data_IF_872034162612
#
_entry.id   IF_872034162612
#
_cell.length_a   1.000
_cell.length_b   1.000
_cell.length_c   1.000
_cell.angle_alpha   90.00
_cell.angle_beta   90.00
_cell.angle_gamma   90.00
#
_symmetry.space_group_name_H-M   'P 1'
#
loop_
_entity.id
_entity.type
_entity.pdbx_description
1 polymer ?
#
# COMPACT_ATOMS: atom_id res chain seq x y z
N UNK A 1 -15.11 -8.00 23.35
CA UNK A 1 -14.80 -7.40 22.12
C UNK A 1 -15.83 -7.56 21.03
N UNK A 2 -16.79 -6.51 20.20
CA UNK A 2 -17.42 -7.33 19.10
C UNK A 2 -16.90 -8.33 17.99
N UNK A 3 -17.22 -9.11 17.17
CA UNK A 3 -16.74 -9.80 16.37
C UNK A 3 -17.14 -8.98 15.12
N UNK A 4 -16.40 -8.50 14.26
CA UNK A 4 -17.31 -7.98 13.08
C UNK A 4 -16.19 -8.55 11.68
N UNK A 5 -17.10 -8.65 10.87
CA UNK A 5 -17.08 -8.85 9.42
C UNK A 5 -17.07 -8.05 8.21
N UNK A 6 -15.69 -7.94 7.34
CA UNK A 6 -16.10 -6.93 6.08
C UNK A 6 -15.82 -8.49 5.24
N UNK A 7 -17.16 -8.65 3.87
CA UNK A 7 -16.98 -9.31 3.18
C UNK A 7 -16.79 -8.70 1.82
N UNK A 8 -16.12 -9.46 1.09
CA UNK A 8 -15.56 -9.11 -0.09
C UNK A 8 -15.33 -10.05 -1.56
N UNK A 9 -16.06 -10.00 -2.73
CA UNK A 9 -15.62 -10.85 -2.99
C UNK A 9 -15.00 -9.89 -4.75
N UNK A 10 -13.90 -10.46 -5.27
CA UNK A 10 -12.42 -9.66 -5.73
C UNK A 10 -12.53 -10.45 -6.86
N UNK A 11 -11.90 -10.24 -7.98
CA UNK A 11 -11.33 -10.05 -9.38
C UNK A 11 -10.29 -9.53 -9.78
N UNK A 12 -9.07 -9.51 -10.18
CA UNK A 12 -8.02 -8.71 -9.97
C UNK A 12 -7.93 -7.34 -9.74
N UNK A 13 -7.89 -7.29 -8.63
CA UNK A 13 -7.43 -5.95 -8.23
C UNK A 13 -6.00 -5.67 -7.17
N UNK A 14 -5.17 -6.26 -7.80
CA UNK A 14 -3.99 -6.57 -7.59
C UNK A 14 -3.58 -5.18 -6.92
N UNK A 15 -3.47 -3.91 -7.53
CA UNK A 15 -3.11 -2.60 -7.54
C UNK A 15 -3.92 -2.19 -5.95
N UNK A 16 -4.91 -2.40 -5.88
CA UNK A 16 -6.10 -1.73 -4.57
C UNK A 16 -6.05 -2.50 -3.41
N UNK A 17 -6.12 -3.62 -3.91
CA UNK A 17 -6.32 -5.12 -2.80
C UNK A 17 -5.89 -5.07 -1.39
N UNK A 18 -4.48 -4.46 -1.17
CA UNK A 18 -3.68 -4.23 -0.23
C UNK A 18 -4.23 -3.04 0.71
N UNK A 19 -4.30 -2.07 -0.12
CA UNK A 19 -5.35 -0.87 0.39
C UNK A 19 -6.33 -1.07 1.79
N UNK A 20 -7.38 -2.04 0.75
CA UNK A 20 -9.01 -2.20 1.21
C UNK A 20 -8.59 -2.92 1.98
N UNK A 21 -7.83 -4.09 2.35
CA UNK A 21 -7.44 -4.81 3.45
C UNK A 21 -6.97 -4.11 4.83
N UNK A 22 -5.84 -2.88 4.51
CA UNK A 22 -5.16 -2.42 5.92
C UNK A 22 -6.43 -1.10 5.86
N UNK A 23 -7.50 -0.49 5.25
CA UNK A 23 -8.31 0.62 5.51
C UNK A 23 -9.15 -0.23 6.26
N UNK A 24 -10.08 -1.27 6.06
CA UNK A 24 -10.81 -1.88 6.72
C UNK A 24 -10.23 -2.38 8.49
N UNK A 25 -9.01 -2.85 7.93
CA UNK A 25 -8.25 -3.49 9.55
C UNK A 25 -8.15 -2.02 10.31
N UNK A 26 -7.30 -0.84 9.46
CA UNK A 26 -7.27 0.60 10.58
C UNK A 26 -8.61 0.92 11.18
N UNK A 27 -9.92 0.84 10.64
CA UNK A 27 -10.81 0.74 10.91
C UNK A 27 -11.56 0.22 12.07
N UNK A 28 -11.17 -0.72 12.02
CA UNK A 28 -11.10 -1.89 12.72
C UNK A 28 -12.23 -3.34 12.75
N UNK A 29 -12.69 -3.78 11.87
CA UNK A 29 -13.81 -5.27 11.07
C UNK A 29 -12.19 -5.81 11.95
N UNK A 30 -12.62 -7.09 13.21
CA UNK A 30 -11.69 -7.77 13.66
C UNK A 30 -11.55 -8.79 12.61
N UNK A 31 -12.05 -9.23 11.47
CA UNK A 31 -11.93 -10.65 10.52
C UNK A 31 -12.45 -9.83 9.32
N UNK A 32 -11.42 -10.26 8.00
CA UNK A 32 -11.94 -10.21 6.42
C UNK A 32 -12.51 -11.42 6.23
N UNK A 33 -13.03 -11.38 5.48
CA UNK A 33 -13.61 -12.44 4.09
C UNK A 33 -13.49 -12.02 2.88
N UNK A 34 -12.62 -13.10 2.28
CA UNK A 34 -12.49 -12.49 0.84
C UNK A 34 -12.37 -14.01 -0.03
N UNK A 35 -13.47 -13.75 -1.09
CA UNK A 35 -13.36 -14.74 -2.00
C UNK A 35 -12.99 -14.05 -3.34
N UNK A 36 -11.68 -14.60 -3.63
CA UNK A 36 -11.19 -14.53 -5.06
C UNK A 36 -11.52 -15.38 -6.32
N UNK A 37 -12.27 -14.59 -7.16
CA UNK A 37 -12.69 -15.03 -8.80
C UNK A 37 -11.30 -15.64 -9.30
N UNK A 38 -10.87 -16.48 -9.05
CA UNK A 38 -9.69 -16.60 -9.99
C UNK A 38 -8.79 -15.24 -10.61
N UNK A 39 -8.58 -14.34 -9.53
CA UNK A 39 -7.52 -13.67 -10.02
C UNK A 39 -6.60 -13.92 -10.88
N UNK A 40 -5.70 -13.31 -11.93
CA UNK A 40 -4.45 -13.41 -12.46
C UNK A 40 -3.54 -12.35 -12.75
N UNK A 41 -3.71 -11.68 -11.62
CA UNK A 41 -3.19 -10.08 -11.77
C UNK A 41 -1.97 -10.12 -10.32
N UNK A 42 -2.50 -11.10 -9.48
CA UNK A 42 -1.36 -11.14 -8.27
C UNK A 42 -2.89 -10.99 -7.41
N UNK A 43 -3.25 -10.66 -7.28
CA UNK A 43 -4.39 -10.40 -6.13
C UNK A 43 -4.50 -11.05 -5.15
N UNK A 44 -4.52 -12.46 -5.73
CA UNK A 44 -4.40 -13.82 -4.91
C UNK A 44 -3.17 -13.80 -4.02
N UNK A 45 -1.76 -13.82 -4.71
CA UNK A 45 -0.52 -13.68 -3.81
C UNK A 45 -0.35 -12.18 -2.68
N UNK A 46 -1.31 -11.27 -3.05
CA UNK A 46 -1.40 -10.32 -2.03
C UNK A 46 -2.12 -10.88 -0.60
N UNK A 47 -2.79 -11.28 -1.39
CA UNK A 47 -4.34 -11.58 0.10
C UNK A 47 -3.13 -12.78 0.69
N UNK A 48 -3.04 -13.75 -0.12
CA UNK A 48 -2.28 -15.27 1.08
C UNK A 48 -1.25 -14.28 1.57
N UNK A 49 -0.17 -13.51 1.20
CA UNK A 49 0.39 -13.05 1.72
C UNK A 49 0.15 -12.12 3.39
N UNK A 50 -1.38 -11.48 2.97
CA UNK A 50 -1.79 -10.72 4.44
C UNK A 50 -2.58 -11.82 5.35
N UNK A 51 -3.33 -12.39 4.60
CA UNK A 51 -3.63 -13.61 5.39
C UNK A 51 -2.37 -14.50 6.54
N UNK A 52 -1.27 -14.15 6.69
CA UNK A 52 -0.15 -14.47 7.30
C UNK A 52 -0.30 -13.47 8.78
N UNK A 53 -0.76 -12.05 8.72
CA UNK A 53 -0.39 -11.66 9.91
C UNK A 53 -1.72 -11.07 10.41
N UNK A 54 -2.90 -11.40 9.81
CA UNK A 54 -4.15 -10.45 9.99
C UNK A 54 -5.22 -12.27 9.84
N UNK A 55 -6.22 -11.56 10.42
CA UNK A 55 -7.65 -12.74 10.24
C UNK A 55 -8.20 -12.19 9.27
N UNK A 56 -7.71 -12.68 7.92
CA UNK A 56 -8.48 -12.75 6.51
C UNK A 56 -8.30 -14.40 6.14
N UNK A 57 -9.95 -14.61 6.04
CA UNK A 57 -10.40 -16.07 5.49
C UNK A 57 -10.48 -15.74 4.05
N UNK A 58 -9.73 -16.67 3.32
CA UNK A 58 -9.70 -17.01 1.99
C UNK A 58 -10.58 -17.93 1.50
N UNK A 59 -11.41 -17.96 0.39
CA UNK A 59 -12.21 -18.26 -0.25
C UNK A 59 -12.03 -18.05 -1.89
N UNK A 60 -12.42 -19.49 -2.60
CA UNK A 60 -12.11 -19.04 -3.56
C UNK A 60 -13.84 -19.44 -4.55
N UNK A 61 -14.31 -18.59 -5.69
CA UNK A 61 -15.33 -18.91 -5.99
C UNK A 61 -15.99 -20.10 -6.75
N UNK A 62 -17.05 -20.76 -6.40
CA UNK A 62 -17.59 -21.88 -6.77
C UNK A 62 -17.63 -21.84 -8.18
N UNK A 63 -16.58 -22.38 -9.16
CA UNK A 63 -17.04 -22.90 -10.68
C UNK A 63 -18.02 -23.26 -10.91
N UNK A 64 -18.80 -23.86 -10.30
CA UNK A 64 -20.10 -24.52 -10.73
C UNK A 64 -21.19 -23.76 -11.04
N UNK A 65 -21.01 -22.15 -10.59
CA UNK A 65 -22.06 -21.85 -11.13
C UNK A 65 -21.79 -20.80 -12.42
N UNK A 66 -22.75 -20.52 -13.31
CA UNK A 66 -22.43 -20.20 -14.65
C UNK A 66 -22.01 -18.50 -14.85
N UNK A 67 -21.81 -18.04 -13.63
CA UNK A 67 -21.22 -16.66 -14.35
C UNK A 67 -21.01 -16.25 -12.98
N UNK A 68 -20.30 -14.82 -13.38
CA UNK A 68 -19.28 -13.97 -12.14
C UNK A 68 -20.77 -13.47 -10.84
N UNK A 69 -21.72 -13.16 -11.41
CA UNK A 69 -23.15 -12.39 -10.56
C UNK A 69 -23.72 -13.44 -9.87
N UNK A 70 -24.19 -14.95 -10.24
CA UNK A 70 -23.97 -16.40 -9.53
C UNK A 70 -23.23 -17.08 -8.90
N UNK A 71 -21.62 -16.67 -8.63
CA UNK A 71 -20.94 -17.21 -8.01
C UNK A 71 -20.46 -16.39 -7.06
N UNK A 72 -20.95 -15.16 -6.82
CA UNK A 72 -21.09 -13.88 -6.02
C UNK A 72 -21.97 -13.96 -4.88
N UNK A 73 -23.07 -13.92 -5.69
CA UNK A 73 -24.33 -14.13 -4.63
C UNK A 73 -24.30 -15.89 -3.64
N UNK A 74 -24.22 -16.79 -4.56
CA UNK A 74 -23.65 -17.71 -3.89
C UNK A 74 -23.10 -17.76 -2.85
N UNK A 75 -21.97 -17.36 -2.34
CA UNK A 75 -20.97 -17.22 -1.78
C UNK A 75 -21.44 -16.31 -0.74
N UNK A 76 -21.70 -15.11 -1.23
CA UNK A 76 -22.49 -14.16 -0.01
C UNK A 76 -23.49 -14.39 0.91
N UNK A 77 -24.28 -15.37 0.02
CA UNK A 77 -25.44 -15.96 0.98
C UNK A 77 -24.87 -17.31 1.76
N UNK A 78 -23.79 -18.03 1.51
CA UNK A 78 -22.97 -18.87 2.37
C UNK A 78 -22.45 -18.10 3.80
N UNK A 79 -21.58 -17.27 3.34
CA UNK A 79 -20.65 -16.62 4.36
C UNK A 79 -21.43 -15.68 5.29
N UNK A 80 -22.85 -15.08 4.85
CA UNK A 80 -24.10 -14.51 5.47
C UNK A 80 -24.78 -15.48 6.41
N UNK A 81 -24.99 -16.25 6.53
CA UNK A 81 -25.50 -17.95 6.91
C UNK A 81 -24.62 -18.32 7.88
N UNK A 82 -23.03 -18.61 7.74
CA UNK A 82 -22.41 -19.35 8.56
C UNK A 82 -21.82 -18.00 9.60
N UNK A 83 -21.85 -17.18 9.04
CA UNK A 83 -21.63 -15.99 9.91
C UNK A 83 -22.71 -15.58 11.05
N UNK A 84 -23.87 -15.56 11.18
CA UNK A 84 -24.71 -15.93 12.05
C UNK A 84 -24.42 -16.42 13.52
N UNK A 85 -23.16 -17.46 13.49
CA UNK A 85 -22.84 -18.16 14.48
C UNK A 85 -21.53 -17.80 15.21
N UNK A 86 -21.13 -16.42 14.33
CA UNK A 86 -19.78 -15.99 15.12
C UNK A 86 -19.62 -15.04 15.28
N UNK A 87 -19.98 -14.06 14.21
CA UNK A 87 -19.83 -12.62 14.02
C UNK A 87 -21.05 -11.64 14.51
N UNK A 88 -21.20 -10.73 15.64
CA UNK A 88 -21.51 -10.09 15.97
C UNK A 88 -22.28 -8.89 14.72
N UNK A 89 -21.83 -8.30 14.10
CA UNK A 89 -21.87 -7.74 12.91
C UNK A 89 -20.86 -8.28 11.71
N UNK A 90 -21.89 -8.15 10.17
CA UNK A 90 -21.14 -8.38 9.15
C UNK A 90 -21.66 -7.32 8.16
N UNK A 91 -20.85 -6.30 7.13
CA UNK A 91 -20.63 -6.32 5.93
C UNK A 91 -20.10 -6.52 4.71
N UNK A 92 -21.18 -6.58 3.22
CA UNK A 92 -20.50 -6.79 2.24
C UNK A 92 -20.09 -5.29 1.51
N UNK A 93 -18.55 -5.42 1.17
CA UNK A 93 -18.21 -4.20 0.38
C UNK A 93 -17.61 -4.97 -1.06
N UNK A 94 -17.27 -3.81 -2.18
CA UNK A 94 -16.87 -4.09 -2.93
C UNK A 94 -15.44 -3.37 -3.05
N UNK A 95 -14.46 -3.51 -4.14
CA UNK A 95 -12.86 -3.59 -4.05
C UNK A 95 -12.62 -2.10 -4.25
N UNK A 96 -13.51 -1.72 -4.50
CA UNK A 96 -13.83 0.23 -4.99
C UNK A 96 -14.48 0.95 -3.67
N UNK A 97 -14.45 0.32 -2.91
CA UNK A 97 -15.82 1.08 -1.51
C UNK A 97 -14.79 0.79 -0.01
N UNK A 98 -14.81 1.59 0.69
CA UNK A 98 -14.13 1.97 1.51
C UNK A 98 -15.22 2.53 2.80
N UNK A 99 -15.26 2.04 3.98
CA UNK A 99 -16.14 2.39 4.78
C UNK A 99 -15.23 3.60 5.48
N UNK A 100 -15.86 4.57 5.94
CA UNK A 100 -15.62 5.63 6.79
C UNK A 100 -16.41 6.21 7.83
N UNK A 101 -15.47 6.43 8.82
CA UNK A 101 -16.28 6.80 9.75
C UNK A 101 -16.37 8.47 10.29
N UNK A 102 -17.03 9.33 10.08
CA UNK A 102 -17.23 10.88 10.72
C UNK A 102 -16.21 11.11 11.65
N UNK A 103 -17.11 10.69 12.61
CA UNK A 103 -16.54 11.28 14.07
C UNK A 103 -15.49 10.10 15.26
N UNK A 104 -16.37 8.64 14.92
CA UNK A 104 -16.08 8.03 15.56
C UNK A 104 -14.74 7.14 15.69
N UNK A 105 -13.95 6.59 16.37
CA UNK A 105 -12.36 6.25 17.04
C UNK A 105 -12.21 4.66 16.41
N UNK A 106 -12.74 3.95 15.61
CA UNK A 106 -13.38 2.91 15.58
C UNK A 106 -14.68 2.46 15.23
N UNK A 107 -14.73 1.29 14.72
CA UNK A 107 -16.06 0.22 14.00
C UNK A 107 -16.93 -0.27 15.42
N UNK A 108 -15.77 -0.54 16.65
CA UNK A 108 -16.67 -0.79 17.50
C UNK A 108 -17.10 0.19 18.28
N UNK A 109 -16.50 1.57 18.40
CA UNK A 109 -17.27 2.78 19.16
C UNK A 109 -18.17 2.92 18.32
N UNK A 110 -18.16 3.30 16.75
CA UNK A 110 -19.76 3.15 16.37
C UNK A 110 -20.83 2.14 16.48
N UNK A 111 -20.68 0.97 16.58
CA UNK A 111 -21.36 -0.14 16.25
C UNK A 111 -21.88 -0.36 17.90
N UNK A 112 -21.55 0.22 18.84
CA UNK A 112 -21.50 0.51 20.55
C UNK A 112 -22.91 0.87 21.11
N UNK A 113 -23.69 2.39 19.70
CA UNK A 113 -23.97 3.04 20.24
C UNK A 113 -25.26 2.43 19.04
N UNK A 114 -25.52 1.78 18.17
CA UNK A 114 -26.49 1.24 17.22
C UNK A 114 -27.68 0.07 18.00
N UNK A 115 -28.55 0.80 18.46
CA UNK A 115 -29.88 -0.34 18.74
C UNK A 115 -30.41 -0.93 17.80
N UNK A 116 -30.54 -0.58 16.66
CA UNK A 116 -30.79 -1.59 15.35
C UNK A 116 -29.92 -2.74 14.71
N UNK A 117 -30.78 -3.81 14.65
CA UNK A 117 -30.56 -4.97 14.05
C UNK A 117 -29.41 -4.94 12.70
N UNK A 118 -29.82 -3.47 11.85
CA UNK A 118 -29.27 -3.15 10.37
C UNK A 118 -29.16 -1.97 10.82
N UNK A 119 -27.68 -0.93 10.29
CA UNK A 119 -27.18 0.37 10.32
C UNK A 119 -26.81 0.58 8.12
N UNK A 120 -27.92 1.31 7.64
CA UNK A 120 -27.85 1.66 6.60
C UNK A 120 -26.29 2.58 6.48
N UNK A 121 -25.21 2.50 5.83
CA UNK A 121 -24.43 3.45 5.05
C UNK A 121 -24.16 4.15 3.76
N UNK A 122 -24.41 5.01 3.57
CA UNK A 122 -24.83 5.60 2.08
C UNK A 122 -23.26 5.68 0.95
N UNK A 123 -23.58 5.27 -0.16
CA UNK A 123 -22.21 5.70 -1.17
C UNK A 123 -22.14 7.10 -1.15
N UNK A 124 -20.69 7.66 -1.10
CA UNK A 124 -20.45 8.87 -1.82
C UNK A 124 -19.33 8.65 -2.16
N UNK A 125 -19.85 9.05 -4.17
CA UNK A 125 -19.28 8.76 -5.33
C UNK A 125 -17.89 9.85 -5.34
N UNK A 126 -16.76 9.44 -5.29
CA UNK A 126 -15.91 9.81 -5.90
C UNK A 126 -15.30 9.54 -6.80
N UNK A 127 -14.74 10.61 -7.92
CA UNK A 127 -13.68 10.97 -8.71
C UNK A 127 -12.52 10.78 -8.79
N UNK A 128 -12.07 10.74 -9.85
CA UNK A 128 -10.65 10.03 -10.66
C UNK A 128 -9.27 11.37 -9.86
N UNK A 129 -9.63 12.41 -8.76
CA UNK A 129 -9.14 13.65 -8.72
C UNK A 129 -8.14 14.18 -10.36
N UNK A 130 -8.33 13.27 -11.22
CA UNK A 130 -7.38 13.54 -12.55
C UNK A 130 -6.36 12.74 -12.39
N UNK A 131 -6.62 11.22 -11.93
CA UNK A 131 -5.54 10.23 -11.98
C UNK A 131 -5.80 9.41 -13.35
N UNK A 132 -4.97 9.65 -14.37
CA UNK A 132 -4.87 8.60 -15.22
C UNK A 132 -4.54 6.94 -15.06
N UNK A 133 -3.75 6.90 -14.03
CA UNK A 133 -2.77 5.29 -14.14
C UNK A 133 -2.83 5.61 -12.32
N UNK A 134 -2.87 3.56 -12.26
CA UNK A 134 -2.57 3.69 -10.83
C UNK A 134 -1.70 4.04 -10.27
N UNK A 135 -2.14 4.77 -8.65
CA UNK A 135 -1.59 5.28 -7.81
C UNK A 135 -0.55 4.33 -6.69
N UNK A 136 0.47 4.94 -6.25
CA UNK A 136 1.38 4.25 -5.48
C UNK A 136 0.65 4.62 -3.70
N UNK A 137 -0.25 5.64 -3.77
CA UNK A 137 -0.90 5.75 -2.57
C UNK A 137 -1.97 5.37 -2.22
N UNK A 138 -2.69 5.71 -0.88
CA UNK A 138 -3.69 5.13 -1.11
C UNK A 138 -5.00 5.41 -1.35
N UNK A 139 -5.71 5.32 -1.91
CA UNK A 139 -6.95 5.84 -2.17
C UNK A 139 -7.75 6.74 -1.50
N UNK A 140 -8.20 6.56 -0.83
CA UNK A 140 -8.44 7.39 0.61
C UNK A 140 -7.47 8.77 0.74
N UNK A 141 -6.46 8.63 0.40
CA UNK A 141 -5.38 9.97 0.34
C UNK A 141 -5.39 10.84 -0.68
N UNK A 142 -5.43 9.87 -2.32
CA UNK A 142 -5.69 10.54 -3.46
C UNK A 142 -7.08 11.17 -3.93
N UNK A 143 -8.10 10.41 -3.88
CA UNK A 143 -9.49 10.37 -4.29
C UNK A 143 -10.42 11.27 -3.20
N UNK A 144 -9.98 12.62 -3.61
CA UNK A 144 -10.39 13.64 -2.05
C UNK A 144 -11.61 14.54 -2.80
N UNK A 145 -11.89 14.09 -3.80
CA UNK A 145 -13.16 14.95 -4.54
C UNK A 145 -14.29 13.85 -4.80
N UNK A 146 -15.31 13.97 -4.10
CA UNK A 146 -16.50 13.60 -4.43
C UNK A 146 -17.95 14.50 -5.15
N UNK A 147 -18.73 13.61 -5.58
CA UNK A 147 -20.05 13.99 -6.39
C UNK A 147 -21.16 15.33 -5.27
N UNK A 148 -21.48 16.09 -5.92
CA UNK A 148 -22.29 17.39 -5.18
C UNK A 148 -23.16 16.48 -4.22
N UNK A 149 -23.56 16.23 -2.86
CA UNK A 149 -24.71 15.49 -2.16
C UNK A 149 -25.52 15.07 -2.55
N UNK A 150 -26.39 15.61 -3.71
CA UNK A 150 -27.81 16.14 -4.31
C UNK A 150 -27.25 15.08 -5.38
N UNK A 151 -26.30 13.77 -5.73
CA UNK A 151 -26.13 13.08 -6.81
C UNK A 151 -27.23 11.83 -6.30
N UNK A 152 -27.72 11.53 -6.96
CA UNK A 152 -28.21 10.31 -7.21
C UNK A 152 -28.07 9.03 -6.74
N UNK A 153 -26.94 8.79 -7.17
CA UNK A 153 -26.40 7.60 -6.51
C UNK A 153 -25.97 7.20 -5.24
N UNK A 154 -25.95 8.45 -4.50
CA UNK A 154 -25.56 8.59 -3.08
C UNK A 154 -26.87 7.46 -2.69
N UNK A 155 -27.87 6.85 -3.09
CA UNK A 155 -29.00 6.79 -2.30
C UNK A 155 -28.92 5.46 -2.14
N UNK A 156 -27.90 4.77 -2.96
CA UNK A 156 -27.45 3.32 -2.84
C UNK A 156 -26.50 3.18 -1.36
N UNK A 157 -27.11 1.97 -1.31
CA UNK A 157 -26.49 1.67 0.44
C UNK A 157 -25.56 0.44 0.56
N UNK A 158 -24.61 0.16 1.29
CA UNK A 158 -24.39 -0.77 2.01
C UNK A 158 -24.57 -1.39 3.50
N UNK A 159 -24.98 -2.28 4.03
CA UNK A 159 -25.42 -2.10 5.65
C UNK A 159 -23.93 -2.82 6.48
N UNK A 160 -24.23 -2.77 7.48
CA UNK A 160 -23.45 -3.14 8.69
C UNK A 160 -25.01 -3.84 9.00
N UNK A 161 -25.27 -5.22 9.12
CA UNK A 161 -26.10 -6.07 10.01
C UNK A 161 -25.94 -6.97 10.94
N UNK A 162 -26.60 -6.92 11.97
CA UNK A 162 -26.20 -8.11 12.67
C UNK A 162 -26.88 -9.65 12.04
N UNK A 163 -25.92 -10.60 11.83
CA UNK A 163 -26.54 -11.78 10.82
C UNK A 163 -27.72 -12.61 11.87
N UNK A 164 -27.23 -12.79 13.05
CA UNK A 164 -28.36 -13.51 14.19
C UNK A 164 -29.38 -12.98 14.30
N UNK A 165 -29.72 -11.75 14.22
CA UNK A 165 -31.19 -11.10 14.12
C UNK A 165 -31.86 -10.92 12.81
N UNK A 166 -31.26 -10.51 11.41
CA UNK A 166 -31.47 -10.22 10.57
C UNK A 166 -32.04 -11.64 9.78
N UNK A 167 -33.74 -11.62 8.98
CA UNK A 167 -33.82 -12.97 8.43
C UNK A 167 -32.82 -13.83 7.77
N UNK A 168 -31.80 -13.62 7.56
CA UNK A 168 -30.64 -14.51 7.03
C UNK A 168 -30.38 -13.72 5.59
N UNK A 169 -31.11 -12.74 4.88
CA UNK A 169 -31.27 -12.13 3.73
C UNK A 169 -30.00 -10.92 3.82
N UNK A 170 -29.36 -10.90 2.92
CA UNK A 170 -28.47 -9.55 2.28
C UNK A 170 -29.62 -8.46 2.36
N UNK A 171 -29.48 -6.98 3.22
CA UNK A 171 -30.28 -6.17 2.35
C UNK A 171 -29.79 -5.58 0.95
N UNK A 172 -30.66 -5.55 0.13
CA UNK A 172 -30.96 -5.12 -0.91
C UNK A 172 -30.08 -3.64 -1.17
N UNK A 173 -28.75 -3.20 -1.96
CA UNK A 173 -28.33 -2.12 -1.69
C UNK A 173 -29.27 -0.78 -2.31
N UNK A 174 -30.35 -1.44 -3.08
CA UNK A 174 -31.06 -0.30 -3.39
C UNK A 174 -32.32 -0.46 -2.98
N UNK A 175 -32.82 -0.91 -1.95
CA UNK A 175 -34.02 -1.26 -1.35
C UNK A 175 -34.27 0.53 -0.34
N UNK A 176 -33.09 1.37 -0.14
CA UNK A 176 -33.10 2.79 -0.03
C UNK A 176 -33.27 4.06 -0.95
N UNK A 177 -33.57 3.36 -2.34
CA UNK A 177 -33.42 4.52 -2.93
C UNK A 177 -34.36 5.96 -2.81
N UNK A 178 -34.92 5.82 -2.45
CA UNK A 178 -36.44 7.07 -1.93
C UNK A 178 -35.95 7.25 -0.35
N UNK A 179 -34.96 7.29 0.44
CA UNK A 179 -34.06 8.11 1.49
C UNK A 179 -33.43 8.81 1.42
N UNK A 180 -33.26 10.17 1.41
CA UNK A 180 -32.83 10.87 1.55
C UNK A 180 -30.79 10.59 2.41
N UNK A 181 -29.42 10.09 2.07
CA UNK A 181 -28.67 10.01 2.43
C UNK A 181 -28.56 10.71 3.64
N UNK A 182 -27.98 9.87 4.63
CA UNK A 182 -27.35 10.34 5.80
C UNK A 182 -25.60 10.40 5.71
N UNK A 183 -25.11 11.97 6.56
CA UNK A 183 -23.91 12.23 6.13
C UNK A 183 -23.38 11.98 7.67
N UNK A 184 -24.20 12.08 8.68
CA UNK A 184 -23.69 12.53 10.44
C UNK A 184 -22.66 11.58 10.99
N UNK A 185 -22.84 10.34 10.17
CA UNK A 185 -22.08 9.47 11.22
C UNK A 185 -21.34 8.15 10.34
N UNK A 186 -21.41 7.85 9.31
CA UNK A 186 -20.34 7.14 8.13
C UNK A 186 -21.36 6.98 6.53
N UNK A 187 -20.11 6.53 5.83
CA UNK A 187 -20.31 7.18 4.19
C UNK A 187 -19.47 5.90 3.94
N UNK A 188 -19.54 5.22 3.15
CA UNK A 188 -19.12 4.54 1.77
C UNK A 188 -18.52 5.30 0.86
N UNK A 189 -17.13 5.78 1.31
CA UNK A 189 -16.23 6.77 -0.06
C UNK A 189 -16.22 4.95 -1.20
N UNK A 190 -17.04 5.90 -2.17
CA UNK A 190 -17.12 4.76 -3.36
C UNK A 190 -15.95 5.67 -4.61
N UNK A 191 -15.14 4.60 -5.07
CA UNK A 191 -14.06 5.31 -5.98
C UNK A 191 -14.17 4.31 -7.24
N UNK A 192 -15.74 4.43 -7.85
CA UNK A 192 -16.23 3.71 -8.76
C UNK A 192 -15.05 4.37 -9.40
N UNK A 193 -14.76 5.37 -10.21
CA UNK A 193 -14.24 5.46 -11.30
C UNK A 193 -12.38 5.16 -10.66
N UNK A 194 -11.58 5.69 -9.83
CA UNK A 194 -10.64 5.25 -9.43
C UNK A 194 -9.89 5.88 -10.68
N UNK A 195 -8.98 5.77 -11.12
CA UNK A 195 -7.96 5.84 -12.45
C UNK A 195 -8.52 5.26 -13.20
N UNK A 196 -8.47 6.02 -14.76
CA UNK A 196 -8.91 5.98 -16.36
C UNK A 196 -8.45 4.29 -16.64
N UNK A 197 -7.18 4.71 -16.76
CA UNK A 197 -6.60 3.46 -17.36
C UNK A 197 -7.05 1.95 -16.21
N UNK A 198 -7.66 2.21 -15.12
CA UNK A 198 -7.76 0.71 -14.61
C UNK A 198 -9.09 0.71 -14.86
N UNK A 199 -10.48 2.00 -14.71
CA UNK A 199 -11.62 2.21 -15.19
C UNK A 199 -11.60 1.33 -16.55
N UNK A 200 -10.85 1.85 -17.25
CA UNK A 200 -11.40 1.06 -18.94
C UNK A 200 -10.68 -0.65 -19.24
N UNK A 201 -9.90 -0.52 -18.30
CA UNK A 201 -9.30 -2.00 -18.17
C UNK A 201 -10.73 -2.90 -17.62
N UNK A 202 -11.09 -2.80 -16.69
CA UNK A 202 -12.11 -3.36 -16.08
C UNK A 202 -13.45 -3.39 -16.38
N UNK A 203 -13.99 -2.25 -17.28
CA UNK A 203 -15.65 -1.94 -18.03
C UNK A 203 -15.19 -2.70 -19.20
N UNK A 204 -16.24 -3.68 -18.83
CA UNK A 204 -16.61 -4.46 -20.62
C UNK A 204 -18.11 -3.84 -21.39
N UNK A 205 -18.65 -2.56 -20.86
CA UNK A 205 -19.73 -1.60 -21.45
C UNK A 205 -19.28 -1.64 -23.07
N UNK A 206 -20.22 -1.49 -23.33
CA UNK A 206 -20.26 -0.87 -24.92
C UNK A 206 -19.82 0.44 -25.29
N UNK A 207 -20.22 1.25 -24.05
CA UNK A 207 -19.98 2.58 -23.69
C UNK A 207 -19.00 3.26 -22.51
N UNK A 208 -17.55 2.78 -23.28
CA UNK A 208 -17.03 3.01 -21.33
C UNK A 208 -16.33 4.25 -21.07
N UNK A 209 -16.58 5.17 -22.03
CA UNK A 209 -16.29 6.30 -21.80
C UNK A 209 -17.64 7.30 -21.48
N UNK A 210 -18.85 6.36 -21.58
CA UNK A 210 -19.74 7.82 -20.76
C UNK A 210 -20.19 7.24 -18.88
N UNK A 211 -19.54 5.89 -19.32
CA UNK A 211 -19.60 5.30 -17.51
C UNK A 211 -18.76 6.22 -17.15
N UNK A 212 -17.42 5.89 -17.68
CA UNK A 212 -16.14 7.46 -17.00
C UNK A 212 -16.47 8.49 -16.32
N UNK A 213 -17.87 9.19 -18.28
CA UNK A 213 -18.01 10.30 -17.77
C UNK A 213 -19.02 10.40 -16.44
N UNK A 214 -19.58 10.11 -16.31
CA UNK A 214 -20.90 9.39 -15.37
C UNK A 214 -20.56 8.95 -13.87
N UNK A 215 -19.18 8.10 -13.67
CA UNK A 215 -18.94 7.58 -12.39
C UNK A 215 -17.49 8.95 -12.09
N UNK A 216 -17.16 9.61 -12.67
CA UNK A 216 -15.76 10.67 -12.54
C UNK A 216 -16.30 11.77 -11.83
N UNK A 217 -16.74 11.95 -10.83
CA UNK A 217 -17.16 13.29 -9.51
C UNK A 217 -16.59 14.16 -8.90
N UNK A 218 -15.51 14.84 -9.95
CA UNK A 218 -14.87 15.81 -8.84
C UNK A 218 -15.12 17.05 -8.41
N UNK A 219 -16.64 16.88 -7.70
CA UNK A 219 -17.04 18.51 -7.63
C UNK A 219 -16.74 18.90 -6.50
N UNK A 220 -16.77 18.24 -5.44
CA UNK A 220 -15.98 18.93 -3.56
C UNK A 220 -15.22 18.27 -2.99
N UNK A 221 -14.57 18.94 -2.75
CA UNK A 221 -13.50 18.24 -1.91
C UNK A 221 -13.54 18.16 -0.46
N UNK A 222 -13.13 16.99 -0.43
CA UNK A 222 -13.20 15.79 1.00
C UNK A 222 -12.33 15.32 1.18
N UNK A 223 -11.09 15.38 2.52
CA UNK A 223 -10.24 14.86 2.99
C UNK A 223 -10.41 14.65 4.38
N UNK A 224 -12.03 13.89 5.01
CA UNK A 224 -11.94 13.73 5.99
C UNK A 224 -11.45 12.47 6.41
N UNK A 225 -10.81 11.19 5.43
CA UNK A 225 -10.86 10.45 5.45
C UNK A 225 -9.39 10.05 5.34
N UNK A 226 -8.61 11.25 5.36
CA UNK A 226 -7.09 11.38 6.11
C UNK A 226 -6.48 10.98 6.93
N UNK A 227 -7.90 11.13 8.14
CA UNK A 227 -7.50 10.41 9.48
C UNK A 227 -7.64 8.96 9.40
N UNK A 228 -7.44 8.68 8.86
CA UNK A 228 -7.29 6.93 8.66
C UNK A 228 -5.97 6.80 8.13
N UNK A 229 -5.39 7.30 7.15
CA UNK A 229 -4.31 6.97 6.36
C UNK A 229 -2.82 6.21 7.03
N UNK A 230 -2.81 7.03 8.18
CA UNK A 230 -1.45 7.17 9.24
C UNK A 230 -1.72 5.25 9.62
N UNK A 231 -2.59 5.16 9.93
CA UNK A 231 -3.07 3.60 10.65
C UNK A 231 -3.03 2.49 9.14
N UNK A 232 -3.67 2.66 8.13
CA UNK A 232 -3.73 2.41 6.92
C UNK A 232 -2.21 2.04 6.12
N UNK A 233 -1.44 3.18 6.60
CA UNK A 233 -0.20 2.89 6.15
C UNK A 233 0.63 1.89 6.59
N UNK A 234 0.62 1.82 7.83
CA UNK A 234 0.84 0.94 9.23
C UNK A 234 0.95 -0.43 8.57
N UNK A 235 -0.69 -1.16 8.65
CA UNK A 235 -0.93 -2.13 8.09
C UNK A 235 -0.79 -2.41 6.63
N UNK A 236 -0.59 -1.86 5.35
CA UNK A 236 -0.44 -1.68 4.54
C UNK A 236 1.52 -2.29 3.72
N UNK A 237 2.35 -1.15 5.20
CA UNK A 237 3.80 -1.86 5.57
C UNK A 237 4.02 -3.06 5.55
N UNK A 238 3.11 -4.25 6.37
CA UNK A 238 3.37 -5.34 6.80
C UNK A 238 2.91 -6.34 5.61
N UNK A 239 2.12 -5.59 4.53
CA UNK A 239 1.92 -7.01 3.84
C UNK A 239 2.53 -6.59 2.62
N UNK A 240 3.26 -5.04 2.78
CA UNK A 240 4.95 -4.65 1.21
C UNK A 240 5.94 -6.18 1.86
N UNK A 241 6.47 -5.97 3.29
CA UNK A 241 7.38 -5.92 3.82
C UNK A 241 7.21 -7.63 3.68
N UNK A 242 6.07 -8.64 3.45
CA UNK A 242 5.82 -10.03 3.56
C UNK A 242 5.90 -10.40 2.07
N UNK A 243 5.49 -9.50 1.21
CA UNK A 243 5.32 -9.55 -0.21
C UNK A 243 7.16 -9.69 -0.60
N UNK A 244 7.90 -8.33 -0.08
CA UNK A 244 9.06 -8.60 -0.37
C UNK A 244 10.11 -9.89 -0.13
N UNK A 245 9.96 -9.88 1.08
CA UNK A 245 9.90 -11.48 1.72
C UNK A 245 9.78 -12.63 0.86
N UNK A 246 8.81 -12.51 0.16
CA UNK A 246 8.36 -13.95 -0.51
C UNK A 246 9.22 -13.25 -1.93
N UNK A 247 9.28 -12.39 -2.24
CA UNK A 247 9.97 -11.95 -3.73
C UNK A 247 11.59 -12.38 -3.40
N UNK A 248 12.03 -12.22 -2.46
CA UNK A 248 13.66 -12.65 -2.25
C UNK A 248 13.45 -14.02 -2.31
N UNK A 249 12.99 -14.85 -1.58
CA UNK A 249 12.85 -16.34 -1.86
C UNK A 249 12.81 -16.91 -2.88
N UNK A 250 11.76 -16.14 -3.76
CA UNK A 250 11.58 -16.89 -5.55
C UNK A 250 12.78 -16.18 -6.03
N UNK A 251 13.64 -15.03 -6.11
CA UNK A 251 14.35 -14.57 -6.87
C UNK A 251 15.58 -15.71 -6.21
N UNK A 252 16.04 -15.75 -5.48
CA UNK A 252 16.85 -16.55 -4.50
C UNK A 252 17.25 -17.92 -5.46
N UNK A 253 15.68 -18.48 -5.57
CA UNK A 253 15.52 -19.83 -6.14
C UNK A 253 15.52 -19.52 -7.81
N UNK A 254 15.51 -18.62 -8.38
CA UNK A 254 15.55 -18.33 -9.87
C UNK A 254 17.12 -18.46 -10.04
N UNK A 255 17.88 -18.07 -8.91
CA UNK A 255 19.16 -17.67 -9.13
C UNK A 255 19.99 -19.28 -8.98
N UNK A 256 19.49 -18.91 -7.99
CA UNK A 256 20.27 -20.80 -7.56
C UNK A 256 20.36 -22.19 -8.28
N UNK A 257 18.70 -22.14 -8.59
CA UNK A 257 18.27 -23.34 -9.85
C UNK A 257 18.83 -22.99 -11.30
N UNK A 258 18.99 -21.36 -11.78
CA UNK A 258 19.65 -21.12 -12.95
C UNK A 258 18.43 -20.74 -14.01
N UNK A 259 16.81 -20.76 -13.48
CA UNK A 259 15.83 -20.69 -13.99
C UNK A 259 15.72 -20.01 -15.55
N UNK A 260 16.47 -20.88 -16.68
CA UNK A 260 15.73 -20.42 -17.61
C UNK A 260 14.37 -19.43 -18.34
N UNK A 261 13.37 -20.07 -17.77
CA UNK A 261 12.18 -19.62 -18.45
C UNK A 261 11.66 -18.22 -17.37
N UNK A 262 12.15 -18.15 -16.03
CA UNK A 262 12.21 -16.82 -15.37
C UNK A 262 13.10 -15.57 -15.43
N UNK A 263 14.30 -16.15 -15.99
CA UNK A 263 15.37 -15.40 -16.24
C UNK A 263 15.42 -14.68 -17.80
N UNK A 264 14.37 -15.60 -18.51
CA UNK A 264 13.92 -14.68 -19.97
C UNK A 264 12.87 -14.03 -19.52
N UNK A 265 11.80 -14.29 -18.58
CA UNK A 265 10.49 -13.04 -18.57
C UNK A 265 11.28 -11.85 -17.84
N UNK A 266 12.46 -11.88 -16.89
CA UNK A 266 12.91 -10.93 -16.58
C UNK A 266 13.92 -10.14 -17.58
N UNK A 267 13.91 -10.88 -18.48
CA UNK A 267 15.19 -9.94 -20.26
C UNK A 267 16.75 -10.83 -19.57
N UNK A 268 16.37 -11.50 -19.15
CA UNK A 268 17.89 -11.75 -18.82
C UNK A 268 18.80 -13.24 -19.81
N UNK A 269 19.73 -13.38 -20.07
CA UNK A 269 20.49 -15.02 -20.38
C UNK A 269 20.73 -15.32 -18.95
N UNK A 270 20.39 -16.87 -19.19
CA UNK A 270 21.24 -17.80 -17.54
C UNK A 270 23.15 -17.65 -17.86
N UNK A 271 23.84 -17.14 -18.78
CA UNK A 271 25.05 -16.95 -18.69
C UNK A 271 25.58 -15.78 -18.12
N UNK A 272 24.81 -14.64 -17.60
CA UNK A 272 25.19 -12.62 -17.70
C UNK A 272 25.19 -12.76 -15.99
N UNK A 273 24.52 -13.89 -15.14
CA UNK A 273 24.67 -13.83 -14.33
C UNK A 273 26.20 -13.89 -13.67
N UNK A 274 26.89 -14.97 -13.95
CA UNK A 274 28.35 -15.23 -13.71
C UNK A 274 29.32 -14.60 -14.66
N UNK A 275 29.11 -13.40 -15.52
CA UNK A 275 30.01 -13.20 -16.88
C UNK A 275 30.54 -11.93 -16.12
N UNK A 276 31.63 -10.75 -16.40
CA UNK A 276 32.36 -10.22 -15.74
C UNK A 276 31.89 -9.70 -14.27
N UNK A 277 32.26 -9.68 -12.82
CA UNK A 277 31.91 -9.31 -11.95
C UNK A 277 32.59 -7.85 -11.35
N UNK A 278 32.13 -6.64 -11.23
CA UNK A 278 33.36 -5.69 -10.48
C UNK A 278 33.21 -5.81 -8.65
N UNK A 279 34.42 -5.94 -8.51
CA UNK A 279 33.97 -6.58 -6.98
C UNK A 279 33.69 -5.28 -6.06
N UNK A 280 34.03 -4.32 -6.65
CA UNK A 280 33.81 -2.96 -6.50
C UNK A 280 32.36 -2.36 -5.26
N UNK A 281 32.38 -1.98 -4.32
CA UNK A 281 31.38 -1.89 -3.20
C UNK A 281 30.93 -0.64 -3.36
N UNK A 282 29.37 -0.56 -3.18
CA UNK A 282 29.41 1.16 -3.26
C UNK A 282 29.63 2.15 -2.20
N UNK A 283 29.93 3.00 -2.55
CA UNK A 283 30.62 4.28 -1.20
C UNK A 283 29.52 4.84 -0.69
N UNK A 284 28.91 5.12 0.38
CA UNK A 284 27.99 5.37 1.23
C UNK A 284 28.66 6.35 1.89
N UNK A 285 28.23 7.31 2.33
CA UNK A 285 28.57 8.62 3.04
C UNK A 285 27.14 9.21 3.61
N UNK A 286 27.25 8.99 5.31
CA UNK A 286 26.38 9.24 5.79
C UNK A 286 26.10 10.79 6.35
N UNK A 287 25.13 11.80 6.13
CA UNK A 287 24.65 12.80 6.81
C UNK A 287 23.29 13.24 7.87
N UNK A 288 24.19 14.12 8.70
CA UNK A 288 23.02 14.15 9.62
C UNK A 288 22.21 15.85 8.88
N UNK A 289 21.08 15.91 9.43
CA UNK A 289 20.49 17.36 8.75
C UNK A 289 20.95 18.26 9.77
N UNK A 290 21.04 19.09 9.67
CA UNK A 290 21.64 20.26 10.82
C UNK A 290 22.88 20.38 11.56
N UNK A 291 22.72 21.41 12.78
CA UNK A 291 24.12 21.23 13.27
C UNK A 291 23.33 21.35 15.08
N UNK A 292 22.51 22.69 15.12
CA UNK A 292 22.12 22.95 16.51
C UNK A 292 20.41 22.14 16.58
N UNK A 293 20.13 21.69 15.64
CA UNK A 293 18.40 20.85 15.27
C UNK A 293 18.68 19.66 14.22
N UNK A 294 17.78 18.81 14.63
CA UNK A 294 18.21 17.44 13.97
C UNK A 294 16.76 16.75 13.23
N UNK A 295 16.53 16.66 12.68
CA UNK A 295 15.55 15.54 12.36
C UNK A 295 15.44 14.30 12.64
N UNK A 296 14.29 14.35 13.50
CA UNK A 296 14.09 12.66 14.14
C UNK A 296 12.80 12.62 14.07
N UNK A 297 12.89 11.29 14.25
CA UNK A 297 10.97 10.60 14.50
C UNK A 297 10.61 10.71 15.89
N UNK A 298 9.54 11.26 16.27
CA UNK A 298 9.31 11.18 17.60
C UNK A 298 8.75 10.17 17.83
N UNK A 299 8.63 8.43 18.63
CA UNK A 299 8.22 7.65 19.13
C UNK A 299 6.92 7.86 19.38
N UNK A 300 6.34 8.43 20.38
CA UNK A 300 5.07 8.69 20.69
C UNK A 300 3.93 9.11 19.35
N UNK A 301 4.48 9.92 19.40
CA UNK A 301 3.53 10.48 17.96
C UNK A 301 3.69 9.61 15.99
N UNK A 302 5.01 9.15 16.10
CA UNK A 302 5.41 8.54 14.79
C UNK A 302 5.80 9.63 14.00
N UNK A 303 5.84 10.62 14.61
CA UNK A 303 5.77 11.56 13.04
C UNK A 303 7.40 12.28 13.11
N UNK A 304 7.78 12.89 12.05
CA UNK A 304 8.89 13.33 11.52
C UNK A 304 8.65 14.31 12.21
N UNK A 305 9.55 15.33 13.13
CA UNK A 305 10.02 16.81 13.74
C UNK A 305 11.16 17.06 13.62
N UNK A 306 11.19 18.15 13.68
CA UNK A 306 12.75 18.94 14.07
C UNK A 306 12.87 19.75 15.79
N UNK A 307 13.92 18.95 16.36
CA UNK A 307 14.40 18.84 18.01
C UNK A 307 15.83 19.52 17.61
N UNK A 308 16.14 20.61 19.12
CA UNK A 308 17.01 21.11 19.24
C UNK A 308 18.11 20.06 19.65
N UNK A 309 19.75 20.04 19.26
CA UNK A 309 20.26 18.63 19.50
C UNK A 309 20.59 18.47 21.02
N UNK A 310 20.04 19.88 21.97
CA UNK A 310 20.05 20.22 23.33
C UNK A 310 18.86 18.95 23.79
N UNK A 311 17.90 19.19 23.54
CA UNK A 311 16.57 19.00 23.64
C UNK A 311 15.84 17.46 23.23
N UNK A 312 17.23 16.34 22.62
CA UNK A 312 17.19 15.37 22.11
C UNK A 312 16.92 14.28 23.19
N UNK A 313 15.70 14.00 23.70
CA UNK A 313 15.90 12.57 24.59
C UNK A 313 15.72 11.73 23.51
N UNK A 314 16.80 10.59 23.77
CA UNK A 314 16.87 9.46 23.34
C UNK A 314 15.90 8.35 23.41
N UNK A 315 15.00 8.63 24.71
CA UNK A 315 13.85 7.45 24.69
C UNK A 315 12.67 7.64 24.02
N UNK A 316 12.45 9.16 23.36
CA UNK A 316 11.19 9.57 23.13
C UNK A 316 11.48 9.78 21.86
N UNK A 317 13.13 10.21 21.08
CA UNK A 317 13.18 10.59 19.91
C UNK A 317 14.18 9.62 18.93
N UNK A 318 14.42 9.47 17.72
CA UNK A 318 15.01 8.92 17.23
C UNK A 318 15.63 9.68 15.77
N UNK A 319 16.70 10.02 15.59
CA UNK A 319 17.30 10.67 14.70
C UNK A 319 17.46 10.21 13.50
N UNK A 320 17.06 10.40 12.03
CA UNK A 320 17.18 10.03 10.84
C UNK A 320 18.40 11.18 10.37
N UNK A 321 19.02 9.90 9.93
CA UNK A 321 20.20 9.99 8.67
C UNK A 321 19.89 9.98 7.29
N UNK A 322 20.69 10.42 6.66
CA UNK A 322 20.81 10.42 4.99
C UNK A 322 22.39 9.68 4.64
N UNK A 323 21.83 8.55 4.33
CA UNK A 323 22.74 7.76 3.67
C UNK A 323 23.00 7.83 2.19
N UNK A 324 23.81 8.34 1.61
CA UNK A 324 24.26 8.72 0.16
C UNK A 324 25.11 8.30 -0.40
N UNK A 325 24.74 7.16 -2.44
CA UNK A 325 25.71 6.69 -2.36
C UNK A 325 26.41 7.35 -3.06
N UNK A 326 27.58 7.83 -2.75
CA UNK A 326 28.53 9.04 -3.73
C UNK A 326 29.19 8.15 -4.76
N UNK A 327 29.26 7.10 -4.59
CA UNK A 327 29.83 6.70 -5.88
C UNK A 327 29.04 6.66 -7.22
N UNK A 328 27.46 6.58 -7.40
CA UNK A 328 27.10 6.35 -8.41
C UNK A 328 26.78 7.97 -9.01
N UNK A 329 26.36 7.98 -10.26
CA UNK A 329 26.03 9.29 -11.00
C UNK A 329 24.92 10.07 -10.09
N UNK A 330 24.97 11.52 -10.41
CA UNK A 330 23.99 12.47 -10.00
C UNK A 330 22.84 12.20 -10.85
N UNK A 331 21.58 11.86 -10.37
CA UNK A 331 21.28 12.42 -9.24
C UNK A 331 21.49 11.12 -8.32
N UNK A 332 21.80 11.40 -7.24
CA UNK A 332 22.50 10.56 -6.37
C UNK A 332 21.38 9.87 -5.60
N UNK A 333 21.42 8.33 -5.58
CA UNK A 333 20.69 7.58 -4.48
C UNK A 333 21.12 7.85 -3.29
N UNK A 334 20.04 7.99 -3.02
CA UNK A 334 20.00 8.31 -1.09
C UNK A 334 18.89 7.51 -0.60
N UNK A 335 18.91 7.52 0.80
CA UNK A 335 18.23 6.28 1.64
C UNK A 335 18.28 7.31 2.67
N UNK A 336 16.64 7.68 2.98
CA UNK A 336 16.53 7.99 4.89
C UNK A 336 16.25 6.88 5.76
N UNK A 337 16.86 6.86 6.57
CA UNK A 337 17.50 6.01 7.15
C UNK A 337 17.07 6.38 9.24
N UNK A 338 16.48 5.96 9.97
CA UNK A 338 16.75 5.58 11.67
C UNK A 338 18.08 5.86 11.88
N UNK A 339 18.41 5.97 13.05
CA UNK A 339 19.96 6.22 13.06
C UNK A 339 20.39 4.71 14.51
N UNK A 340 19.25 4.88 14.58
CA UNK A 340 19.11 3.21 15.87
C UNK A 340 18.22 2.68 15.31
N UNK A 341 17.82 1.27 15.90
CA UNK A 341 16.33 0.40 15.80
C UNK A 341 15.32 1.06 16.47
N UNK A 342 13.95 0.80 15.53
CA UNK A 342 12.66 1.35 16.41
C UNK A 342 11.43 0.72 15.51
N UNK A 343 10.66 0.54 16.52
CA UNK A 343 9.41 -0.23 15.74
C UNK A 343 8.78 0.06 14.68
N UNK A 344 8.84 1.19 13.95
CA UNK A 344 8.24 1.67 13.20
C UNK A 344 7.87 0.72 11.91
N UNK A 345 6.84 0.33 11.21
CA UNK A 345 6.67 -0.32 10.04
C UNK A 345 7.11 0.21 8.84
N UNK A 346 6.63 1.86 8.94
CA UNK A 346 7.58 2.82 7.85
C UNK A 346 7.23 3.75 8.03
N UNK A 347 7.94 5.15 7.77
CA UNK A 347 8.16 6.50 8.00
C UNK A 347 6.88 7.45 7.13
N UNK A 348 6.49 8.04 7.82
CA UNK A 348 5.49 8.81 7.16
C UNK A 348 5.92 10.32 6.68
N UNK A 349 6.26 9.95 5.24
CA UNK A 349 6.89 11.22 4.62
C UNK A 349 6.31 11.96 3.96
N UNK A 350 5.47 13.13 3.76
CA UNK A 350 4.94 13.82 2.79
C UNK A 350 5.03 13.61 1.25
N UNK A 351 4.54 13.30 -0.04
CA UNK A 351 4.75 12.96 -0.89
C UNK A 351 5.58 11.65 -1.16
N UNK A 352 5.84 10.87 -0.25
CA UNK A 352 6.28 9.90 -0.56
C UNK A 352 5.35 8.79 -0.23
N UNK A 353 5.60 7.47 -1.09
CA UNK A 353 4.52 6.31 -1.26
C UNK A 353 4.96 5.48 -0.67
N UNK A 354 6.35 5.18 -0.30
CA UNK A 354 7.24 4.46 0.27
C UNK A 354 6.36 3.58 2.03
N UNK A 355 6.16 2.14 2.01
CA UNK A 355 5.66 1.50 3.11
C UNK A 355 6.89 0.86 3.66
N UNK A 356 7.98 1.66 3.77
CA UNK A 356 9.37 0.79 4.07
C UNK A 356 9.94 1.34 5.36
N UNK A 357 10.64 0.98 6.57
CA UNK A 357 11.00 1.73 7.52
C UNK A 357 12.52 2.59 7.10
N UNK A 358 12.92 2.21 6.13
CA UNK A 358 14.09 2.96 4.90
C UNK A 358 13.47 3.56 3.66
N UNK A 359 13.70 4.79 3.60
CA UNK A 359 13.08 5.30 2.63
C UNK A 359 13.78 5.94 1.37
N UNK A 360 13.52 5.21 0.21
CA UNK A 360 14.49 5.81 -1.20
C UNK A 360 14.02 7.05 -1.56
N UNK A 361 14.93 7.72 -1.96
CA UNK A 361 15.30 9.08 -2.57
C UNK A 361 16.38 9.27 -3.49
N UNK A 362 16.43 10.33 -4.19
CA UNK A 362 17.25 10.72 -5.10
C UNK A 362 17.80 12.40 -4.96
N UNK A 363 19.12 12.67 -4.68
CA UNK A 363 19.07 13.85 -3.82
C UNK A 363 20.17 14.57 -5.76
N UNK A 364 19.65 15.28 -5.95
CA UNK A 364 20.09 16.19 -6.94
C UNK A 364 20.75 17.46 -6.50
N UNK A 365 22.12 17.29 -6.55
CA UNK A 365 22.76 18.29 -6.31
C UNK A 365 23.09 19.72 -6.55
N UNK A 366 22.76 19.35 -7.96
CA UNK A 366 22.80 20.94 -8.93
C UNK A 366 21.31 21.73 -8.79
N UNK A 367 20.16 21.28 -8.25
CA UNK A 367 19.25 21.49 -8.57
C UNK A 367 18.59 22.00 -6.90
N UNK A 368 19.37 20.85 -5.98
CA UNK A 368 19.19 21.12 -4.24
C UNK A 368 18.25 20.74 -3.93
N UNK A 369 17.65 19.48 -4.81
CA UNK A 369 16.26 18.83 -4.68
C UNK A 369 16.65 17.22 -4.02
N UNK A 370 15.78 17.26 -3.24
CA UNK A 370 15.40 15.80 -2.80
C UNK A 370 14.05 15.41 -3.81
N UNK A 371 14.59 14.68 -4.02
CA UNK A 371 12.97 13.50 -4.92
C UNK A 371 12.66 12.39 -4.28
N UNK A 372 11.23 11.69 -4.45
CA UNK A 372 11.04 10.57 -4.30
C UNK A 372 11.24 9.62 -5.79
N UNK A 373 12.48 8.75 -5.55
CA UNK A 373 11.82 7.71 -7.30
C UNK A 373 11.20 7.16 -7.47
N UNK A 374 9.73 6.82 -6.51
CA UNK A 374 8.74 6.36 -6.50
C UNK A 374 7.59 7.07 -7.21
N UNK A 375 7.88 8.56 -7.63
CA UNK A 375 7.13 9.24 -7.98
C UNK A 375 7.41 10.24 -8.83
N UNK A 376 8.72 11.10 -8.51
CA UNK A 376 9.34 12.29 -9.41
C UNK A 376 9.33 13.01 -8.65
N UNK A 377 8.29 13.32 -7.75
CA UNK A 377 7.90 14.26 -6.86
C UNK A 377 9.35 14.69 -6.10
N UNK A 378 8.94 16.75 -5.62
CA UNK A 378 10.35 16.85 -4.56
C UNK A 378 9.24 16.40 -3.28
N UNK A 379 10.46 15.78 -1.95
CA UNK A 379 9.75 15.45 -1.02
C UNK A 379 10.44 16.66 -0.09
N UNK A 380 9.62 17.49 0.67
CA UNK A 380 9.87 18.25 2.09
C UNK A 380 10.21 17.16 2.48
N UNK A 381 11.63 17.53 3.67
CA UNK A 381 12.38 17.20 4.06
C UNK A 381 12.56 18.31 5.34
N UNK A 382 11.70 18.82 6.37
CA UNK A 382 12.03 19.67 7.55
C UNK A 382 13.39 19.62 7.80
N UNK A 383 14.96 20.36 7.40
CA UNK A 383 15.90 20.40 7.79
C UNK A 383 16.35 21.67 8.48
N UNK A 384 16.55 21.42 9.32
CA UNK A 384 16.90 22.87 10.32
C UNK A 384 18.52 23.43 9.64
N UNK A 385 18.58 24.62 9.04
CA UNK A 385 19.31 25.14 8.06
C UNK A 385 19.75 24.37 7.30
N UNK A 386 19.93 24.17 6.04
CA UNK A 386 20.23 24.29 4.70
C UNK A 386 22.10 23.06 4.49
N UNK A 387 22.10 22.73 6.18
CA UNK A 387 23.50 21.93 5.82
C UNK A 387 23.51 20.16 6.26
N UNK A 388 23.76 19.84 5.80
CA UNK A 388 24.07 18.23 5.00
C UNK A 388 25.24 18.27 6.09
N UNK A 389 25.53 17.43 7.26
CA UNK A 389 26.64 17.60 8.05
C UNK A 389 27.59 16.14 8.07
N UNK A 390 28.05 15.78 7.45
CA UNK A 390 28.90 14.20 6.85
C UNK A 390 29.28 14.06 8.64
N UNK A 391 28.47 12.30 8.46
CA UNK A 391 28.51 11.80 9.95
C UNK A 391 29.21 10.05 9.62
N UNK A 392 30.20 9.81 10.70
CA UNK A 392 30.33 8.30 10.98
C UNK A 392 29.47 7.63 11.30
N UNK A 393 29.33 6.33 10.79
CA UNK A 393 27.97 6.02 10.96
C UNK A 393 28.64 4.56 12.22
N UNK A 394 27.40 4.33 13.08
CA UNK A 394 27.45 3.48 14.58
C UNK A 394 27.58 1.83 13.82
N UNK A 395 28.63 1.06 14.55
CA UNK A 395 28.69 -0.43 14.44
C UNK A 395 27.16 -1.17 13.64
N UNK A 396 26.08 -0.28 14.56
CA UNK A 396 24.73 -1.10 14.10
C UNK A 396 23.81 -0.07 12.99
N UNK A 397 24.51 0.88 12.73
CA UNK A 397 23.51 1.41 11.75
C UNK A 397 24.07 0.96 10.35
N UNK A 398 25.80 0.54 10.64
CA UNK A 398 26.52 -0.02 9.34
C UNK A 398 25.91 -1.47 8.89
N UNK A 399 25.98 -2.41 10.07
CA UNK A 399 25.20 -3.39 9.74
C UNK A 399 23.75 -3.43 9.10
N UNK A 400 22.77 -2.44 9.33
CA UNK A 400 21.82 -2.33 8.57
C UNK A 400 21.66 -1.65 7.24
N UNK A 401 22.95 -1.21 7.26
CA UNK A 401 23.06 -0.68 5.86
C UNK A 401 24.04 -1.87 4.95
N UNK A 402 24.09 -3.00 5.44
CA UNK A 402 24.66 -3.77 4.96
C UNK A 402 23.74 -4.84 3.14
N UNK A 403 22.96 -5.14 4.13
CA UNK A 403 22.01 -5.72 3.15
C UNK A 403 22.10 -4.40 1.65
N UNK A 404 21.55 -3.37 2.14
CA UNK A 404 21.64 -2.81 0.41
C UNK A 404 22.55 -2.51 -0.05
N UNK A 405 23.84 -2.63 0.78
CA UNK A 405 25.31 -2.78 0.17
C UNK A 405 25.72 -3.76 -0.75
N UNK A 406 24.93 -5.16 -0.46
CA UNK A 406 25.32 -6.07 -0.83
C UNK A 406 24.50 -6.49 -2.48
N UNK A 407 22.68 -5.43 -2.23
CA UNK A 407 22.26 -5.62 -3.44
C UNK A 407 22.33 -4.51 -4.53
N UNK A 408 22.66 -3.47 -4.22
CA UNK A 408 23.54 -2.53 -4.95
C UNK A 408 25.28 -2.95 -5.38
N UNK A 409 25.56 -3.84 -5.05
CA UNK A 409 27.62 -3.51 -5.41
C UNK A 409 27.36 -3.59 -7.10
N UNK A 410 27.00 -4.17 -7.58
CA UNK A 410 26.94 -4.05 -9.48
C UNK A 410 26.70 -2.58 -9.83
N UNK A 411 25.57 -1.94 -9.14
CA UNK A 411 25.06 -1.38 -9.46
C UNK A 411 23.21 -0.85 -9.23
N UNK A 412 22.94 -0.15 -9.78
CA UNK A 412 21.16 0.01 -10.00
C UNK A 412 20.43 -0.87 -11.01
N UNK A 413 20.72 -1.88 -11.32
CA UNK A 413 20.01 -2.82 -12.31
C UNK A 413 19.73 -4.35 -11.61
N UNK A 414 18.68 -4.73 -12.25
CA UNK A 414 18.16 -5.77 -12.58
C UNK A 414 19.19 -7.14 -12.04
N UNK A 415 20.07 -6.92 -12.87
CA UNK A 415 21.42 -7.89 -13.36
C UNK A 415 21.90 -8.03 -11.84
N UNK A 416 22.33 -6.74 -11.40
CA UNK A 416 23.13 -6.47 -10.19
C UNK A 416 22.39 -6.71 -8.57
N UNK A 417 21.06 -6.65 -9.12
CA UNK A 417 20.15 -6.89 -7.81
C UNK A 417 20.42 -8.68 -7.69
N UNK A 418 20.04 -9.05 -8.59
CA UNK A 418 20.08 -10.62 -8.54
C UNK A 418 21.55 -11.43 -8.43
N UNK A 419 22.54 -10.75 -8.76
CA UNK A 419 24.31 -11.06 -8.29
C UNK A 419 23.90 -10.61 -6.63
N UNK A 420 23.11 -9.54 -6.13
CA UNK A 420 23.25 -8.76 -4.59
C UNK A 420 21.93 -10.34 -3.92
N UNK A 421 21.35 -10.81 -4.61
CA UNK A 421 20.54 -11.47 -3.62
C UNK A 421 21.30 -12.98 -3.34
N UNK A 422 21.86 -13.70 -4.31
CA UNK A 422 23.00 -14.57 -4.60
C UNK A 422 23.42 -14.45 -3.22
N UNK A 423 24.61 -13.29 -2.96
CA UNK A 423 24.97 -13.31 -1.97
C UNK A 423 24.89 -12.75 -0.58
N UNK A 424 23.48 -12.83 -0.59
CA UNK A 424 22.49 -12.06 0.70
C UNK A 424 22.37 -13.49 1.53
N UNK A 425 22.78 -13.54 2.31
CA UNK A 425 22.22 -14.59 2.71
C UNK A 425 20.77 -14.99 3.88
N UNK A 426 20.19 -13.68 4.31
CA UNK A 426 18.69 -13.99 4.72
C UNK A 426 17.91 -12.33 4.07
N UNK A 427 16.85 -12.37 3.75
CA UNK A 427 16.40 -11.36 3.47
C UNK A 427 16.35 -10.72 4.37
N UNK A 428 15.96 -8.91 4.11
CA UNK A 428 16.20 -7.36 4.22
C UNK A 428 14.85 -6.85 3.17
N UNK A 429 13.70 -7.07 3.72
CA UNK A 429 13.00 -6.40 3.17
C UNK A 429 12.74 -5.06 2.83
N UNK A 430 13.44 -4.34 3.44
CA UNK A 430 13.39 -2.67 3.91
C UNK A 430 14.74 -2.48 2.48
N UNK A 431 15.42 -2.89 2.29
CA UNK A 431 16.94 -2.95 1.42
C UNK A 431 16.32 -3.76 0.15
N UNK A 432 15.73 -4.58 -0.12
CA UNK A 432 15.43 -5.04 -1.49
C UNK A 432 14.36 -4.16 -2.02
N UNK A 433 13.22 -3.83 -1.57
CA UNK A 433 12.08 -2.24 -1.40
C UNK A 433 12.75 -1.17 -2.05
N UNK A 434 13.82 -0.23 -1.46
CA UNK A 434 14.91 0.46 -1.32
C UNK A 434 15.92 0.14 -2.60
N UNK A 435 16.32 -1.29 -3.25
CA UNK A 435 16.90 -1.33 -4.30
C UNK A 435 16.45 -1.69 -5.34
N UNK A 436 14.97 -2.12 -5.50
CA UNK A 436 13.98 -1.94 -6.38
C UNK A 436 13.44 -0.79 -7.00
N UNK A 437 13.27 0.43 -5.66
CA UNK A 437 13.24 1.55 -6.00
C UNK A 437 14.04 2.54 -6.69
N UNK A 438 15.33 1.86 -7.00
CA UNK A 438 16.48 2.60 -8.18
C UNK A 438 16.50 1.92 -9.13
N UNK A 439 16.04 0.65 -9.44
CA UNK A 439 16.17 0.29 -10.68
C UNK A 439 15.22 1.16 -12.04
N UNK A 440 15.86 0.84 -13.24
CA UNK A 440 15.14 1.29 -14.62
C UNK A 440 13.66 1.08 -14.37
N UNK A 441 12.85 2.15 -15.07
CA UNK A 441 11.35 1.82 -15.21
C UNK A 441 10.85 0.04 -15.27
N UNK A 442 12.07 -0.16 -16.94
CA UNK A 442 12.06 -1.02 -17.68
C UNK A 442 11.68 -2.61 -16.99
N UNK A 443 12.68 -2.11 -15.84
CA UNK A 443 13.40 -3.56 -15.75
C UNK A 443 12.75 -3.77 -13.99
N UNK A 444 12.28 -2.80 -13.13
CA UNK A 444 11.62 -2.56 -12.23
C UNK A 444 9.80 -3.55 -12.77
N UNK A 445 9.29 -3.10 -13.92
CA UNK A 445 8.16 -3.24 -14.60
C UNK A 445 8.36 -4.56 -15.35
N UNK A 446 9.41 -5.86 -15.49
CA UNK A 446 9.49 -6.84 -15.59
C UNK A 446 9.63 -8.07 -14.43
N UNK A 447 10.16 -6.85 -13.64
CA UNK A 447 10.15 -7.63 -12.34
C UNK A 447 9.03 -8.25 -11.81
N UNK A 448 7.86 -6.73 -11.73
CA UNK A 448 6.42 -6.99 -11.63
C UNK A 448 5.68 -7.96 -12.41
N UNK A 449 5.94 -7.73 -13.42
CA UNK A 449 5.34 -8.83 -14.19
C UNK A 449 5.70 -10.84 -14.06
N UNK A 450 6.55 -10.98 -13.95
CA UNK A 450 7.33 -11.94 -13.59
C UNK A 450 7.19 -12.49 -12.02
N UNK A 451 6.68 -11.57 -11.07
CA UNK A 451 6.40 -11.88 -10.13
C UNK A 451 5.20 -11.18 -9.52
N UNK A 452 3.91 -11.51 -10.15
CA UNK A 452 2.61 -10.42 -9.91
C UNK A 452 2.27 -10.28 -8.63
N UNK A 453 1.97 -9.24 -7.75
CA UNK A 453 1.56 -9.38 -6.42
C UNK A 453 3.06 -9.47 -5.63
N UNK A 454 4.38 -9.44 -5.90
CA UNK A 454 5.23 -9.38 -4.82
C UNK A 454 5.60 -8.37 -5.19
N UNK A 455 5.35 -6.97 -6.20
CA UNK A 455 6.06 -5.76 -6.24
C UNK A 455 5.54 -4.96 -6.58
N UNK A 456 5.08 -4.15 -5.64
CA UNK A 456 3.78 -3.54 -5.05
C UNK A 456 4.41 -1.82 -5.69
N UNK A 457 3.53 -1.16 -6.23
CA UNK A 457 3.41 0.09 -6.72
C UNK A 457 4.55 1.23 -5.86
N UNK A 458 4.72 1.24 -4.64
CA UNK A 458 4.72 1.60 -3.17
C UNK A 458 6.27 1.30 -3.55
N UNK A 459 6.94 0.82 -4.13
CA UNK A 459 8.46 0.58 -4.27
C UNK A 459 9.13 0.64 -5.83
N UNK A 460 8.06 0.92 -6.59
CA UNK A 460 8.73 0.61 -7.89
C UNK A 460 9.04 1.96 -8.26
N UNK A 461 9.93 2.09 -9.36
CA UNK A 461 10.60 3.60 -9.30
C UNK A 461 9.24 3.95 -10.59
N UNK A 462 9.10 5.26 -10.56
CA UNK A 462 8.04 6.27 -11.38
C UNK A 462 8.76 6.01 -12.45
N UNK A 463 7.11 6.00 -13.63
CA UNK A 463 7.88 5.74 -14.83
C UNK A 463 8.01 7.17 -15.24
N UNK A 464 9.34 7.28 -16.72
CA UNK A 464 9.99 8.72 -16.72
C UNK A 464 9.56 9.63 -17.34
#
# INVERSE_FOLDING_TARGET
MLKTAAVLFVHNEVDNIGWWISHHRAIGFSTLIICDDYSTDGTWTVLSSAASFHDIRLHRSNADFPDRLARQTAFQEEIFSEGKSEFDWMMILAADEYLHLEADISLEHFLSSIPEDVQPVHWCLFGSNGHEVPSPFAPTQIFTRHATLETADHHVTRALVRPDRHNGQIPDPFSRLAHAPDWARARILHYAAGDRHSFLKRQSSMTPEEAWSHFNRNDVLDTSAHRWVRQTRQFAASIVQASLTDLYWQLRQVVIRNDEELLAKLGLSPSVLFEDQDFSFPEFTFYAFGQDAQLALDLETEDLVTVETTALDTARYVRLLLMVETSAPAPYPAYLLTERLCSVSCLNIEHSPCLLPTVPLQLDSEERLVRSPLTGQKVALQTPGDALLKQEPSTELSRRATALRVLCQDGHSLIALLRGIEKLPTPDAAALGCAIAMLPYAEANRLAEAFPGLVPLNVRPVSP
#
